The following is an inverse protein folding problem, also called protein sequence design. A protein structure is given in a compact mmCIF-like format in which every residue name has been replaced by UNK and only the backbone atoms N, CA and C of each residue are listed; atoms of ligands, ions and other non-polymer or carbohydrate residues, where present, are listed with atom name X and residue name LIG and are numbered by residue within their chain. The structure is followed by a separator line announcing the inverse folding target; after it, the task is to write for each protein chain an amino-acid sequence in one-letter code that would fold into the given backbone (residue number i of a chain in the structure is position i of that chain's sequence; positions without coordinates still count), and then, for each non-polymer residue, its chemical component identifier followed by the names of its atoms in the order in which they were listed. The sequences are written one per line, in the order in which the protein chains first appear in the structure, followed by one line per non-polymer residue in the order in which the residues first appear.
data_IF_383497115851
#
_entry.id   IF_383497115851
#
_cell.length_a   1.000
_cell.length_b   1.000
_cell.length_c   1.000
_cell.angle_alpha   90.00
_cell.angle_beta   90.00
_cell.angle_gamma   90.00
#
_symmetry.space_group_name_H-M   'P 1'
#
loop_
_entity.id
_entity.type
_entity.pdbx_description
1 polymer ?
#
# COMPACT_ATOMS: atom_id res chain seq x y z
N UNK A 1 8.70 15.13 3.18
CA UNK A 1 9.16 14.29 4.38
C UNK A 1 8.78 12.53 4.05
N UNK A 2 10.15 11.67 4.49
CA UNK A 2 9.88 10.40 3.65
C UNK A 2 9.07 9.91 4.98
N UNK A 3 8.42 9.50 4.75
CA UNK A 3 7.03 8.48 6.36
C UNK A 3 7.88 7.77 6.69
N UNK A 4 8.87 6.87 6.68
CA UNK A 4 9.87 6.26 7.31
C UNK A 4 9.90 7.05 8.17
N UNK A 5 10.36 7.90 8.43
CA UNK A 5 11.34 8.92 9.45
C UNK A 5 10.18 9.16 10.36
N UNK A 6 9.08 9.45 10.26
CA UNK A 6 7.85 9.76 10.94
C UNK A 6 7.65 8.76 11.71
N UNK A 7 7.60 7.20 11.59
CA UNK A 7 7.60 5.91 12.22
C UNK A 7 8.66 5.73 13.32
N UNK A 8 10.13 6.11 12.25
CA UNK A 8 10.77 5.42 13.47
C UNK A 8 10.27 7.03 14.84
N UNK A 9 10.48 7.74 14.74
CA UNK A 9 10.15 8.78 15.86
C UNK A 9 9.00 8.88 16.02
N UNK A 10 7.91 8.34 15.85
CA UNK A 10 6.82 7.67 16.75
C UNK A 10 6.74 6.75 17.42
N UNK A 11 7.99 5.52 16.98
CA UNK A 11 8.33 4.18 17.38
C UNK A 11 9.40 4.77 18.48
N UNK A 12 9.71 5.26 18.02
CA UNK A 12 10.95 5.52 19.28
C UNK A 12 10.37 6.74 20.37
N UNK A 13 9.84 7.27 20.79
CA UNK A 13 8.64 8.19 21.68
C UNK A 13 7.67 7.20 22.12
N UNK A 14 6.94 6.17 21.49
CA UNK A 14 6.47 5.53 22.31
C UNK A 14 7.30 4.14 23.04
N UNK A 15 8.43 3.89 22.79
CA UNK A 15 9.48 3.23 23.86
C UNK A 15 9.85 3.71 24.92
N UNK A 16 9.90 5.41 24.98
CA UNK A 16 10.22 6.27 25.92
C UNK A 16 8.81 6.38 26.79
N UNK A 17 7.24 5.97 26.30
CA UNK A 17 6.78 6.06 27.38
C UNK A 17 5.59 7.66 27.01
N UNK A 18 5.83 8.43 25.56
CA UNK A 18 5.06 9.48 25.68
C UNK A 18 3.96 9.10 24.82
N UNK A 19 2.42 9.42 25.53
CA UNK A 19 1.31 9.39 25.08
C UNK A 19 1.26 9.62 23.32
N UNK A 20 0.27 9.49 22.78
CA UNK A 20 0.15 10.03 21.77
C UNK A 20 -0.13 11.58 21.19
N UNK A 21 -0.76 12.32 22.06
CA UNK A 21 -0.75 13.82 22.15
C UNK A 21 0.31 14.66 22.13
N UNK A 22 1.32 14.26 23.32
CA UNK A 22 2.52 14.67 23.13
C UNK A 22 3.35 14.69 21.73
N UNK A 23 3.33 13.12 21.39
CA UNK A 23 3.93 12.77 20.37
C UNK A 23 3.52 13.63 19.29
N UNK A 24 2.31 13.89 18.70
CA UNK A 24 1.47 14.81 17.81
C UNK A 24 1.74 16.10 18.01
N UNK A 25 2.20 16.57 19.12
CA UNK A 25 2.23 17.95 19.46
C UNK A 25 3.84 18.53 19.13
N UNK A 26 4.80 17.37 19.14
CA UNK A 26 6.28 17.24 19.03
C UNK A 26 6.51 17.39 17.51
N UNK A 27 5.46 16.89 16.71
CA UNK A 27 5.93 16.54 15.21
C UNK A 27 4.90 18.01 14.53
N UNK A 28 3.67 18.20 14.87
CA UNK A 28 3.60 19.65 14.81
C UNK A 28 4.31 20.60 14.75
N UNK A 29 5.20 20.47 15.84
CA UNK A 29 5.78 21.78 16.45
C UNK A 29 7.39 21.90 15.60
N UNK A 30 7.90 20.46 15.27
CA UNK A 30 8.86 19.94 14.25
C UNK A 30 8.87 20.67 12.91
N UNK A 31 7.57 19.88 12.52
CA UNK A 31 7.49 19.79 10.96
C UNK A 31 6.14 20.91 10.23
N UNK A 32 5.81 22.09 11.01
CA UNK A 32 4.57 22.94 10.96
C UNK A 32 3.18 21.72 10.71
N UNK A 33 2.33 22.77 10.97
CA UNK A 33 0.78 22.14 11.16
C UNK A 33 0.08 21.29 10.09
N UNK A 34 -0.04 19.88 9.89
CA UNK A 34 -1.01 19.12 9.17
C UNK A 34 0.13 18.57 8.11
N UNK A 35 1.02 17.92 8.64
CA UNK A 35 1.98 16.85 8.26
C UNK A 35 1.45 15.70 8.41
N UNK A 36 1.38 15.60 9.45
CA UNK A 36 0.83 14.20 10.37
C UNK A 36 -0.34 14.61 11.40
N UNK A 37 -1.51 13.75 11.12
CA UNK A 37 -2.72 14.07 11.61
C UNK A 37 -2.78 12.85 12.86
N UNK A 38 -3.13 14.16 14.08
CA UNK A 38 -3.11 12.69 15.03
C UNK A 38 -4.01 11.35 14.96
N UNK A 39 -5.01 11.05 14.08
CA UNK A 39 -5.46 9.91 13.73
C UNK A 39 -4.42 8.70 13.12
N UNK A 40 -3.35 9.40 12.22
CA UNK A 40 -2.34 8.85 11.83
C UNK A 40 -1.27 8.77 13.04
N UNK A 41 -1.44 9.47 14.05
CA UNK A 41 0.34 9.31 15.36
C UNK A 41 -0.98 7.73 15.75
N UNK A 42 -2.21 7.80 16.43
CA UNK A 42 -2.59 7.08 16.83
C UNK A 42 -2.56 5.54 16.36
N UNK A 43 -3.05 5.54 15.13
CA UNK A 43 -3.06 4.04 14.20
C UNK A 43 -1.78 4.10 14.38
N UNK A 44 -0.35 4.35 14.11
CA UNK A 44 0.39 3.94 14.58
C UNK A 44 1.21 3.55 15.46
N UNK A 45 0.66 4.04 16.81
CA UNK A 45 1.04 3.75 17.82
C UNK A 45 0.43 2.01 18.12
N UNK A 46 -0.90 2.49 17.85
CA UNK A 46 -1.65 0.99 18.03
C UNK A 46 -0.73 -0.70 17.03
N UNK A 47 -0.26 0.11 15.82
CA UNK A 47 0.25 -0.72 15.04
C UNK A 47 1.71 -1.30 15.74
N UNK A 48 2.15 -0.34 16.54
CA UNK A 48 3.87 -0.81 17.38
C UNK A 48 3.48 -1.80 18.40
N UNK A 49 2.48 -1.43 19.21
CA UNK A 49 2.04 -2.23 20.28
C UNK A 49 1.76 -3.67 19.93
N UNK A 50 1.13 -3.77 18.75
CA UNK A 50 1.09 -5.55 18.47
C UNK A 50 2.27 -5.76 18.09
N UNK A 51 3.53 -5.43 18.50
CA UNK A 51 4.43 -6.13 17.95
C UNK A 51 5.71 -6.25 16.47
N UNK A 52 4.65 -5.26 15.61
CA UNK A 52 4.85 -4.81 14.38
C UNK A 52 6.21 -4.30 14.48
N UNK A 53 7.54 -4.50 13.98
CA UNK A 53 8.78 -3.78 14.20
C UNK A 53 8.71 -2.89 12.58
N UNK A 54 8.30 -3.62 11.65
CA UNK A 54 8.88 -2.68 10.01
C UNK A 54 7.98 -1.27 10.19
N UNK A 55 9.02 -0.58 9.93
CA UNK A 55 8.47 0.84 9.52
C UNK A 55 8.40 0.78 8.04
N UNK A 56 8.06 -0.44 7.37
CA UNK A 56 7.62 -0.11 6.05
C UNK A 56 5.86 -0.40 5.72
N UNK A 57 5.34 0.04 5.03
CA UNK A 57 3.81 -0.01 4.41
C UNK A 57 4.27 -1.49 4.14
N UNK A 58 2.97 -2.20 4.48
CA UNK A 58 2.56 -3.92 4.25
C UNK A 58 2.88 -3.56 2.47
N UNK A 59 3.15 -4.74 1.85
CA UNK A 59 2.82 -5.03 0.27
C UNK A 59 1.81 -4.66 0.40
N UNK A 60 1.35 -3.67 -0.67
CA UNK A 60 -0.34 -3.75 -0.78
C UNK A 60 -0.57 -4.17 -1.61
N UNK A 61 -2.05 -4.95 -1.36
CA UNK A 61 -2.48 -5.90 -2.25
C UNK A 61 -3.01 -4.98 -3.44
N UNK A 62 -1.96 -4.96 -4.72
CA UNK A 62 -2.40 -4.50 -5.55
C UNK A 62 -3.78 -5.59 -6.31
N UNK A 63 -3.26 -6.42 -6.51
CA UNK A 63 -4.09 -7.75 -7.40
C UNK A 63 -3.90 -9.15 -6.45
N UNK A 64 -4.65 -10.23 -6.35
CA UNK A 64 -4.24 -11.45 -5.92
C UNK A 64 -2.89 -11.51 -6.88
N UNK A 65 -1.76 -12.29 -6.31
CA UNK A 65 -0.63 -12.61 -7.07
C UNK A 65 -0.67 -14.30 -7.68
N UNK A 66 -1.87 -14.44 -7.49
CA UNK A 66 -2.11 -15.82 -8.10
C UNK A 66 -2.98 -15.71 -9.53
N UNK A 67 -3.20 -14.16 -9.67
CA UNK A 67 -3.73 -14.04 -11.31
C UNK A 67 -2.61 -13.77 -12.24
N UNK A 68 -1.61 -13.44 -11.59
CA UNK A 68 -0.14 -12.98 -12.15
C UNK A 68 0.93 -14.60 -12.79
N UNK A 69 -0.06 -15.35 -12.98
CA UNK A 69 0.94 -17.01 -13.38
C UNK A 69 1.24 -16.69 -14.64
N UNK A 70 2.30 -17.12 -15.20
CA UNK A 70 2.78 -17.24 -16.70
C UNK A 70 1.61 -17.58 -17.28
N UNK A 71 0.87 -18.55 -17.03
CA UNK A 71 -0.01 -19.03 -17.88
C UNK A 71 -1.53 -18.01 -18.15
N UNK A 72 -1.24 -16.99 -17.20
CA UNK A 72 -2.44 -16.21 -17.25
C UNK A 72 -1.74 -15.03 -18.05
N UNK A 73 -0.20 -14.36 -18.12
CA UNK A 73 0.37 -13.54 -18.78
C UNK A 73 0.27 -14.17 -20.22
N UNK A 74 0.44 -15.34 -20.58
CA UNK A 74 0.19 -15.74 -21.98
C UNK A 74 -1.29 -15.97 -22.74
N UNK A 75 -1.81 -15.94 -21.55
CA UNK A 75 -3.29 -16.56 -21.76
C UNK A 75 -3.84 -14.52 -22.68
N UNK A 76 -3.17 -13.97 -21.61
CA UNK A 76 -3.69 -12.53 -21.91
C UNK A 76 -2.69 -11.72 -23.36
N UNK A 77 -1.54 -12.50 -23.60
CA UNK A 77 -0.69 -12.02 -24.83
C UNK A 77 -1.49 -12.36 -25.54
N UNK A 78 -1.78 -13.55 -25.55
CA UNK A 78 -2.56 -14.83 -27.03
C UNK A 78 -3.20 -13.81 -27.13
N UNK A 79 -4.43 -13.41 -26.53
CA UNK A 79 -5.76 -12.45 -26.79
C UNK A 79 -5.26 -11.09 -27.61
N UNK A 80 -4.72 -10.64 -26.79
CA UNK A 80 -4.09 -9.29 -27.63
C UNK A 80 -3.42 -9.38 -29.09
N UNK A 81 -2.62 -10.14 -28.70
CA UNK A 81 -2.22 -11.29 -30.47
C UNK A 81 -3.11 -11.13 -31.62
N UNK A 82 -3.70 -11.93 -31.35
CA UNK A 82 -5.31 -12.29 -32.14
C UNK A 82 -6.01 -11.33 -32.49
N UNK A 83 -6.33 -10.28 -31.43
CA UNK A 83 -7.05 -8.68 -31.44
C UNK A 83 -6.50 -7.90 -30.62
N UNK A 84 -5.41 -7.06 -31.63
CA UNK A 84 -5.29 -5.07 -31.09
C UNK A 84 -6.26 -4.22 -30.55
N UNK A 85 -7.77 -4.59 -31.04
CA UNK A 85 -8.78 -3.81 -30.39
C UNK A 85 -9.64 -4.66 -29.40
N UNK A 86 -9.09 -5.78 -29.21
CA UNK A 86 -9.82 -6.47 -27.96
C UNK A 86 -10.18 -5.23 -26.56
N UNK A 87 -11.48 -5.46 -26.22
CA UNK A 87 -11.57 -4.63 -24.73
C UNK A 87 -11.55 -5.14 -23.57
N UNK A 88 -11.07 -4.57 -23.12
CA UNK A 88 -10.67 -4.96 -21.62
C UNK A 88 -10.97 -5.45 -20.76
N UNK A 89 -12.57 -5.39 -20.59
CA UNK A 89 -13.66 -6.05 -19.70
C UNK A 89 -13.49 -7.76 -20.76
N UNK A 90 -13.84 -7.88 -21.83
CA UNK A 90 -13.59 -9.12 -22.95
C UNK A 90 -12.82 -10.03 -22.07
N UNK A 91 -11.61 -9.30 -22.04
CA UNK A 91 -10.11 -10.07 -21.58
C UNK A 91 -10.32 -10.65 -20.13
N UNK A 92 -10.86 -9.25 -19.23
CA UNK A 92 -10.96 -9.91 -18.02
C UNK A 92 -12.01 -11.16 -17.58
N UNK A 93 -13.19 -11.50 -18.40
CA UNK A 93 -14.13 -12.15 -18.74
C UNK A 93 -13.11 -13.49 -19.33
N UNK A 94 -12.93 -13.53 -20.26
CA UNK A 94 -12.15 -14.87 -20.73
C UNK A 94 -11.51 -15.47 -19.77
N UNK A 95 -10.29 -14.48 -18.79
CA UNK A 95 -9.13 -14.83 -18.20
C UNK A 95 -9.23 -14.96 -16.92
N UNK A 96 -10.84 -15.16 -16.50
CA UNK A 96 -11.22 -15.34 -15.21
C UNK A 96 -10.53 -14.47 -14.19
N UNK A 97 -10.08 -13.43 -14.66
CA UNK A 97 -9.23 -12.05 -13.57
C UNK A 97 -10.55 -10.57 -13.42
N UNK A 98 -10.04 -10.05 -12.30
CA UNK A 98 -10.99 -8.64 -12.55
C UNK A 98 -10.45 -7.48 -12.99
N UNK A 99 -10.78 -6.53 -13.77
CA UNK A 99 -10.35 -5.94 -14.75
C UNK A 99 -9.16 -4.82 -14.49
N UNK A 100 -9.24 -4.67 -13.36
CA UNK A 100 -7.94 -3.72 -12.42
C UNK A 100 -6.70 -4.83 -12.36
N UNK A 101 -6.73 -5.77 -12.32
CA UNK A 101 -5.76 -7.11 -12.59
C UNK A 101 -5.37 -6.67 -14.00
N UNK A 102 -6.34 -6.80 -15.22
CA UNK A 102 -6.04 -6.56 -16.55
C UNK A 102 -5.45 -5.32 -16.95
N UNK A 103 -5.64 -4.40 -16.27
CA UNK A 103 -4.71 -3.11 -16.76
C UNK A 103 -3.55 -2.70 -15.91
N UNK A 104 -3.10 -3.47 -14.83
CA UNK A 104 -2.10 -3.62 -13.93
C UNK A 104 -0.75 -4.55 -14.94
N UNK A 105 -1.51 -5.47 -15.75
CA UNK A 105 -0.58 -5.94 -16.87
C UNK A 105 0.19 -5.31 -17.68
N UNK A 106 -0.40 -4.56 -17.77
CA UNK A 106 0.76 -3.41 -19.30
C UNK A 106 0.09 -4.34 -20.03
N UNK A 107 -1.06 -4.60 -20.86
CA UNK A 107 -0.91 -4.83 -22.40
C UNK A 107 -0.45 -3.07 -22.87
#
# INVERSE_FOLDING_TARGET
MKKQYIRSYVKTRLLLGLTATQIHDELTTAYEHGVVSYYTVTRWIQRFSNERESLEDNPRSCCSITAFTQQNIDAVTDLVNDDLHIGIDYIATTSDMSITCVIVMNI
#
